data_IF_796490962613
#
_entry.id   IF_796490962613
#
_cell.length_a   1.000
_cell.length_b   1.000
_cell.length_c   1.000
_cell.angle_alpha   90.00
_cell.angle_beta   90.00
_cell.angle_gamma   90.00
#
_symmetry.space_group_name_H-M   'P 1'
#
loop_
_entity.id
_entity.type
_entity.pdbx_description
1 polymer ?
#
# COMPACT_ATOMS: atom_id res chain seq x y z
N UNK A 1 7.02 -35.57 13.34
CA UNK A 1 6.90 -33.78 13.62
C UNK A 1 6.31 -33.94 14.47
N UNK A 2 6.96 -33.64 15.53
CA UNK A 2 6.11 -33.86 17.35
C UNK A 2 5.00 -32.75 17.52
N UNK A 3 4.17 -32.84 18.47
CA UNK A 3 2.90 -31.35 18.83
C UNK A 3 4.28 -30.36 19.12
N UNK A 4 5.26 -30.77 19.59
CA UNK A 4 6.08 -29.24 20.24
C UNK A 4 6.56 -28.60 18.42
N UNK A 5 7.13 -29.08 17.90
CA UNK A 5 7.42 -28.53 16.27
C UNK A 5 6.10 -27.97 15.44
N UNK A 6 4.68 -28.33 15.58
CA UNK A 6 4.02 -27.54 15.38
C UNK A 6 3.48 -26.13 16.17
N UNK A 7 3.41 -26.64 17.40
CA UNK A 7 3.29 -25.39 18.72
C UNK A 7 4.32 -24.16 18.05
N UNK A 8 5.46 -24.43 18.09
CA UNK A 8 6.58 -23.43 17.74
C UNK A 8 6.21 -22.78 16.46
N UNK A 9 5.62 -23.73 15.33
CA UNK A 9 5.29 -23.00 14.09
C UNK A 9 4.17 -22.12 14.07
N UNK A 10 3.56 -22.22 15.00
CA UNK A 10 1.92 -21.50 14.95
C UNK A 10 2.38 -20.26 15.77
N UNK A 11 3.27 -20.19 17.05
CA UNK A 11 3.97 -19.18 17.46
C UNK A 11 4.36 -18.16 16.48
N UNK A 12 5.47 -18.71 15.63
CA UNK A 12 6.12 -18.08 15.02
C UNK A 12 5.35 -17.01 13.92
N UNK A 13 4.03 -18.08 13.27
CA UNK A 13 3.45 -17.70 12.42
C UNK A 13 2.57 -16.45 12.63
N UNK A 14 1.80 -16.58 14.29
CA UNK A 14 1.53 -15.44 15.05
C UNK A 14 2.24 -14.37 14.85
N UNK A 15 3.74 -14.64 15.17
CA UNK A 15 4.51 -13.18 15.55
C UNK A 15 4.81 -12.37 14.01
N UNK A 16 5.03 -13.43 13.03
CA UNK A 16 5.04 -12.89 11.67
C UNK A 16 3.99 -12.05 11.49
N UNK A 17 2.51 -12.21 11.90
CA UNK A 17 1.44 -11.89 10.92
C UNK A 17 1.61 -10.37 12.09
N UNK A 18 1.51 -10.76 13.54
CA UNK A 18 1.56 -9.34 14.75
C UNK A 18 2.20 -8.05 14.00
N UNK A 19 3.63 -8.54 13.60
CA UNK A 19 4.60 -7.83 12.94
C UNK A 19 4.36 -6.94 11.67
N UNK A 20 3.95 -7.62 10.78
CA UNK A 20 2.98 -6.97 9.85
C UNK A 20 2.04 -6.12 9.96
N UNK A 21 1.14 -6.47 10.88
CA UNK A 21 -0.04 -5.96 10.99
C UNK A 21 0.42 -4.46 11.98
N UNK A 22 1.32 -4.57 12.90
CA UNK A 22 1.79 -3.65 13.85
C UNK A 22 2.32 -2.46 13.34
N UNK A 23 3.14 -2.86 12.42
CA UNK A 23 4.17 -1.82 11.30
C UNK A 23 3.25 -1.29 10.22
N UNK A 24 3.45 0.36 10.35
CA UNK A 24 2.60 1.04 9.79
C UNK A 24 2.54 0.87 8.03
N UNK A 25 2.95 -0.22 7.65
CA UNK A 25 3.11 -0.60 6.54
C UNK A 25 1.84 0.01 5.26
N UNK A 26 0.61 0.10 6.24
CA UNK A 26 -0.63 0.87 5.55
C UNK A 26 -0.23 2.13 5.66
N UNK A 27 0.22 3.16 6.38
CA UNK A 27 0.28 4.34 6.61
C UNK A 27 1.61 5.13 5.64
N UNK A 28 2.45 4.31 4.89
CA UNK A 28 3.52 4.48 3.91
C UNK A 28 3.11 5.11 2.54
N UNK A 29 3.94 6.57 2.68
CA UNK A 29 3.27 7.33 1.39
C UNK A 29 3.56 6.56 0.01
N UNK A 30 2.90 6.42 -1.22
CA UNK A 30 2.83 5.36 -2.14
C UNK A 30 3.55 6.52 -3.01
N UNK A 31 4.30 5.73 -3.53
CA UNK A 31 5.09 6.90 -4.96
C UNK A 31 4.05 6.84 -6.15
N UNK A 32 4.29 7.25 -7.60
CA UNK A 32 3.63 6.81 -8.43
C UNK A 32 3.86 5.68 -9.32
N UNK A 33 4.88 4.93 -8.84
CA UNK A 33 5.30 3.25 -9.14
C UNK A 33 4.53 2.65 -8.20
N UNK A 34 4.57 2.62 -7.04
CA UNK A 34 3.61 2.05 -6.17
C UNK A 34 2.02 1.91 -6.58
N UNK A 35 1.73 3.24 -6.79
CA UNK A 35 0.10 3.47 -7.46
C UNK A 35 -0.20 2.43 -8.96
N UNK A 36 1.36 2.65 -9.48
CA UNK A 36 1.06 1.65 -10.77
C UNK A 36 0.78 0.34 -10.90
N UNK A 37 1.78 0.06 -9.33
CA UNK A 37 1.73 -1.78 -9.40
C UNK A 37 0.55 -2.03 -7.95
N UNK A 38 0.03 -1.02 -7.85
CA UNK A 38 -1.28 -1.66 -7.05
C UNK A 38 -2.82 -1.61 -7.34
N UNK A 39 -2.51 -0.68 -8.54
CA UNK A 39 -3.59 -0.45 -8.93
C UNK A 39 -3.74 -1.00 -10.68
N UNK A 40 -2.05 -1.18 -11.37
CA UNK A 40 -2.54 -2.17 -12.74
C UNK A 40 -2.19 -0.68 -13.72
N UNK A 41 -2.96 0.04 -13.42
CA UNK A 41 -2.51 1.30 -14.78
C UNK A 41 -1.62 1.74 -14.91
N UNK A 42 -1.58 2.18 -16.03
CA UNK A 42 -0.48 2.94 -16.65
C UNK A 42 -0.01 4.01 -16.18
N UNK A 43 1.74 4.74 -16.06
CA UNK A 43 1.72 5.71 -15.21
C UNK A 43 0.97 6.94 -16.24
N UNK A 44 0.79 7.16 -16.96
CA UNK A 44 0.07 8.07 -17.81
C UNK A 44 -1.20 8.02 -17.66
N UNK A 45 -2.24 7.37 -17.26
CA UNK A 45 -3.64 7.42 -16.83
C UNK A 45 -3.16 7.83 -15.22
N UNK A 46 -2.36 7.54 -14.30
CA UNK A 46 -2.55 8.16 -13.07
C UNK A 46 -2.21 9.77 -13.38
N UNK A 47 -1.17 9.88 -13.85
CA UNK A 47 -0.87 11.36 -14.66
C UNK A 47 -1.84 12.33 -14.80
N UNK A 48 -2.73 11.47 -15.68
CA UNK A 48 -3.95 12.12 -16.10
C UNK A 48 -4.84 12.36 -15.24
N UNK A 49 -5.14 11.10 -14.24
CA UNK A 49 -6.37 10.73 -13.26
C UNK A 49 -5.83 12.39 -11.89
N UNK A 50 -4.05 12.71 -11.98
CA UNK A 50 -4.16 13.95 -11.32
C UNK A 50 -4.48 15.34 -11.84
N UNK A 51 -3.60 15.49 -13.05
CA UNK A 51 -3.86 16.62 -14.02
C UNK A 51 -5.27 17.08 -13.93
N UNK A 52 -6.71 16.00 -13.89
CA UNK A 52 -7.84 16.24 -13.70
C UNK A 52 -8.20 16.27 -12.29
N UNK A 53 -7.41 16.33 -11.51
CA UNK A 53 -7.66 16.69 -9.97
C UNK A 53 -8.95 15.42 -9.29
N UNK A 54 -8.68 14.20 -9.92
CA UNK A 54 -10.07 13.30 -9.60
C UNK A 54 -9.14 12.50 -8.76
N UNK A 55 -7.99 12.28 -8.38
CA UNK A 55 -6.85 11.53 -7.69
C UNK A 55 -6.46 12.60 -7.16
N UNK A 56 -6.66 12.21 -5.85
CA UNK A 56 -5.86 13.36 -4.70
C UNK A 56 -4.13 13.23 -4.32
N UNK A 57 -3.27 13.79 -4.44
CA UNK A 57 -1.88 13.95 -4.54
C UNK A 57 -1.37 14.78 -3.63
N UNK A 58 -0.20 14.72 -3.19
CA UNK A 58 0.85 15.75 -2.26
C UNK A 58 2.07 16.01 -3.08
N UNK A 59 2.10 17.09 -3.29
CA UNK A 59 3.62 17.41 -4.09
C UNK A 59 4.57 18.01 -3.64
N UNK A 60 4.25 18.42 -2.28
CA UNK A 60 4.97 19.32 -1.05
C UNK A 60 7.05 18.96 -1.33
N UNK A 61 7.08 17.90 -1.68
CA UNK A 61 8.23 17.36 -1.65
C UNK A 61 9.35 17.23 -3.09
N UNK A 62 8.24 17.40 -4.20
CA UNK A 62 8.77 17.77 -5.69
C UNK A 62 8.38 16.55 -6.39
N UNK A 63 7.70 15.55 -5.78
CA UNK A 63 7.22 13.95 -6.26
C UNK A 63 5.69 13.68 -5.77
N UNK A 64 5.32 13.10 -6.78
CA UNK A 64 4.14 12.94 -6.39
C UNK A 64 3.90 11.61 -5.62
N UNK A 65 3.37 12.12 -4.33
CA UNK A 65 2.87 11.28 -3.22
C UNK A 65 1.77 10.98 -3.24
N UNK A 66 1.06 9.61 -2.95
CA UNK A 66 0.00 9.73 -2.10
C UNK A 66 -0.37 8.84 -1.30
N UNK A 67 -1.51 8.81 -0.66
CA UNK A 67 -1.85 7.87 0.59
C UNK A 67 -2.88 6.87 0.17
N UNK A 68 -2.51 5.37 0.40
CA UNK A 68 -3.13 4.33 0.29
C UNK A 68 -4.94 4.49 0.01
N UNK A 69 -5.53 5.44 1.01
CA UNK A 69 -7.18 5.95 1.53
C UNK A 69 -7.13 6.67 0.21
N UNK A 70 -6.32 7.34 -0.61
CA UNK A 70 -6.83 8.52 -1.66
C UNK A 70 -6.98 7.78 -3.01
N UNK A 71 -6.03 6.82 -3.37
CA UNK A 71 -6.04 5.84 -4.21
C UNK A 71 -7.16 4.58 -3.99
N UNK A 72 -7.31 4.26 -3.16
CA UNK A 72 -8.70 3.54 -3.12
C UNK A 72 -10.40 4.03 -3.54
N UNK A 73 -10.34 5.45 -2.37
CA UNK A 73 -11.59 6.10 -3.01
C UNK A 73 -10.98 6.95 -4.60
N UNK A 74 -10.51 6.48 -5.01
CA UNK A 74 -10.44 7.47 -6.41
C UNK A 74 -10.63 6.07 -7.37
N UNK A 75 -10.39 4.66 -6.86
CA UNK A 75 -10.73 3.67 -7.99
C UNK A 75 -11.98 3.15 -7.32
N UNK A 76 -12.67 3.19 -6.19
CA UNK A 76 -13.66 2.73 -5.75
C UNK A 76 -15.22 3.71 -6.28
N UNK A 77 -14.70 5.01 -7.20
CA UNK A 77 -15.91 5.57 -7.80
C UNK A 77 -16.18 4.92 -8.68
#
# INVERSE_FOLDING_TARGET
>A
MTETDTGMLLEHMERLESLITQSDFGNKWMSTVDVQNYTGLSTKTIHRAVKKGVLKVSQNTGKNLFRKSWVDRWIDK
#
